data_IF_110624744530
#
_entry.id   IF_110624744530
#
_cell.length_a   1.000
_cell.length_b   1.000
_cell.length_c   1.000
_cell.angle_alpha   90.00
_cell.angle_beta   90.00
_cell.angle_gamma   90.00
#
_symmetry.space_group_name_H-M   'P 1'
#
loop_
_entity.id
_entity.type
_entity.pdbx_description
1 polymer ?
#
# COMPACT_ATOMS: atom_id res chain seq x y z
N UNK A 1 -14.79 -5.50 -18.98
CA UNK A 1 -14.08 -4.01 -19.12
C UNK A 1 -12.47 -4.64 -18.70
N UNK A 2 -11.07 -3.55 -19.52
CA UNK A 2 -10.02 -4.24 -19.47
C UNK A 2 -9.40 -2.77 -18.47
N UNK A 3 -9.82 -2.69 -17.16
CA UNK A 3 -9.34 -1.91 -16.19
C UNK A 3 -8.17 -2.73 -15.09
N UNK A 4 -8.18 -2.27 -14.26
CA UNK A 4 -7.24 -3.01 -13.22
C UNK A 4 -7.49 -4.37 -12.84
N UNK A 5 -8.35 -4.81 -13.16
CA UNK A 5 -8.51 -5.99 -12.64
C UNK A 5 -9.21 -6.79 -13.74
N UNK A 6 -9.46 -6.36 -14.99
CA UNK A 6 -9.54 -7.16 -16.64
C UNK A 6 -7.86 -7.24 -17.07
N UNK A 7 -7.42 -6.29 -17.06
CA UNK A 7 -6.15 -6.22 -17.98
C UNK A 7 -5.40 -7.25 -17.19
N UNK A 8 -5.26 -7.13 -15.62
CA UNK A 8 -4.68 -8.26 -14.81
C UNK A 8 -4.99 -9.88 -15.09
N UNK A 9 -6.62 -10.18 -15.48
CA UNK A 9 -7.48 -11.22 -15.93
C UNK A 9 -6.81 -12.07 -16.89
N UNK A 10 -6.81 -10.99 -18.01
CA UNK A 10 -6.48 -10.80 -19.29
C UNK A 10 -4.99 -11.57 -19.50
N UNK A 11 -3.98 -11.11 -18.53
CA UNK A 11 -2.72 -11.26 -18.65
C UNK A 11 -2.39 -12.32 -18.34
N UNK A 12 -3.08 -12.92 -17.09
CA UNK A 12 -2.32 -14.33 -16.45
C UNK A 12 -3.09 -15.02 -17.85
N UNK A 13 -4.37 -15.42 -17.97
CA UNK A 13 -4.97 -15.93 -18.93
C UNK A 13 -4.13 -16.57 -19.93
N UNK A 14 -4.01 -15.47 -20.97
CA UNK A 14 -2.83 -15.35 -21.79
C UNK A 14 -1.73 -16.16 -21.55
N UNK A 15 -0.15 -15.91 -20.60
CA UNK A 15 0.45 -16.38 -19.85
C UNK A 15 0.44 -18.05 -19.62
N UNK A 16 -1.32 -18.35 -19.58
CA UNK A 16 -1.13 -19.57 -19.79
C UNK A 16 -1.74 -20.37 -21.02
N UNK A 17 -1.55 -19.64 -22.35
CA UNK A 17 -1.81 -20.07 -23.10
C UNK A 17 -3.29 -20.46 -24.09
N UNK A 18 -4.20 -19.66 -22.83
CA UNK A 18 -5.47 -19.05 -22.95
C UNK A 18 -5.77 -18.24 -23.98
N UNK A 19 -6.79 -18.22 -25.34
CA UNK A 19 -7.11 -17.54 -26.04
C UNK A 19 -8.22 -16.51 -25.19
N UNK A 20 -8.21 -15.26 -25.27
CA UNK A 20 -8.48 -14.02 -24.17
C UNK A 20 -8.99 -12.83 -25.40
N UNK A 21 -10.89 -12.80 -25.16
CA UNK A 21 -10.69 -11.59 -25.74
C UNK A 21 -11.12 -10.51 -24.36
N UNK A 22 -10.96 -9.36 -24.75
CA UNK A 22 -10.63 -8.29 -23.73
C UNK A 22 -11.78 -7.18 -24.29
N UNK A 23 -13.34 -7.14 -23.35
CA UNK A 23 -13.85 -6.14 -23.92
C UNK A 23 -14.47 -4.77 -23.46
N UNK A 24 -13.40 -3.69 -23.74
CA UNK A 24 -13.65 -2.25 -23.35
C UNK A 24 -14.77 -1.56 -24.11
N UNK A 25 -15.39 -0.50 -23.19
CA UNK A 25 -16.46 0.38 -23.53
C UNK A 25 -15.68 1.62 -24.39
N UNK A 26 -14.17 1.66 -23.69
CA UNK A 26 -13.25 3.13 -24.02
C UNK A 26 -11.88 2.79 -24.59
N UNK A 27 -11.52 3.60 -24.99
CA UNK A 27 -10.09 3.88 -25.95
C UNK A 27 -9.40 3.13 -24.15
N UNK A 28 -8.12 2.50 -24.84
CA UNK A 28 -7.33 2.30 -23.41
C UNK A 28 -5.78 3.06 -23.40
N UNK A 29 -5.26 3.82 -23.01
CA UNK A 29 -6.16 3.97 -21.42
C UNK A 29 -6.71 5.26 -21.28
N UNK A 30 -8.11 5.30 -20.39
CA UNK A 30 -9.17 6.07 -20.15
C UNK A 30 -8.96 6.46 -18.80
N UNK A 31 -9.69 7.47 -18.57
CA UNK A 31 -10.07 8.47 -17.05
C UNK A 31 -11.56 7.49 -16.96
N UNK A 32 -12.17 6.69 -17.24
CA UNK A 32 -13.83 6.51 -16.96
C UNK A 32 -13.79 5.55 -15.83
N UNK A 33 -12.29 4.86 -15.77
CA UNK A 33 -11.91 4.05 -14.49
C UNK A 33 -11.63 4.47 -13.28
N UNK A 34 -12.10 3.59 -12.05
CA UNK A 34 -11.77 3.78 -10.66
C UNK A 34 -9.83 3.68 -10.91
N UNK A 35 -9.07 2.43 -11.76
CA UNK A 35 -7.86 2.46 -12.15
C UNK A 35 -6.77 3.68 -12.51
N UNK A 36 -7.87 4.73 -13.34
CA UNK A 36 -6.72 5.90 -13.79
C UNK A 36 -6.71 6.74 -12.80
N UNK A 37 -5.48 7.60 -13.21
CA UNK A 37 -4.85 8.69 -12.34
C UNK A 37 -3.19 8.41 -12.59
N UNK A 38 -2.38 9.50 -12.00
CA UNK A 38 -0.70 9.01 -12.06
C UNK A 38 -0.02 8.45 -10.70
N UNK A 39 -1.01 8.24 -10.18
CA UNK A 39 -0.21 7.44 -8.92
C UNK A 39 -1.52 6.38 -8.33
N UNK A 40 -1.14 5.68 -7.33
CA UNK A 40 -1.89 4.38 -6.62
C UNK A 40 -1.30 4.19 -5.32
N UNK A 41 -1.66 4.06 -4.02
CA UNK A 41 -0.94 3.74 -3.43
C UNK A 41 -1.37 2.36 -2.90
N UNK A 42 -0.24 1.23 -2.23
CA UNK A 42 -0.53 -0.10 -1.71
C UNK A 42 0.37 0.49 -0.39
N UNK A 43 -0.34 -0.35 0.24
CA UNK A 43 0.04 -0.56 2.00
C UNK A 43 -0.15 -1.75 2.51
N UNK A 44 1.17 -2.09 3.21
CA UNK A 44 1.03 -3.65 3.71
C UNK A 44 0.27 -3.63 5.17
N UNK A 45 0.29 -2.53 6.59
CA UNK A 45 -0.13 -2.62 7.01
C UNK A 45 -1.67 -2.17 7.08
N UNK A 46 -2.21 -3.10 6.96
CA UNK A 46 -3.66 -3.05 6.23
C UNK A 46 -4.21 -2.99 7.64
N UNK A 47 -5.39 -1.70 7.83
CA UNK A 47 -6.23 -1.41 9.20
C UNK A 47 -7.48 -2.25 9.08
N UNK A 48 -7.76 -2.41 7.58
CA UNK A 48 -9.13 -3.23 8.00
C UNK A 48 -9.02 -4.15 7.81
N UNK A 49 -8.10 -5.36 8.19
CA UNK A 49 -8.18 -6.83 8.38
C UNK A 49 -6.86 -7.55 7.93
N UNK A 50 -5.84 -7.81 9.31
CA UNK A 50 -4.88 -8.57 8.65
C UNK A 50 -4.98 -9.37 7.89
N UNK A 51 -5.81 -9.82 7.62
CA UNK A 51 -5.84 -10.99 6.29
C UNK A 51 -5.05 -10.71 4.92
N UNK A 52 -5.50 -9.16 4.86
CA UNK A 52 -5.14 -7.98 3.10
C UNK A 52 -3.74 -8.54 3.39
N UNK A 53 -2.26 -8.54 4.41
CA UNK A 53 -1.48 -8.45 4.56
C UNK A 53 -0.59 -9.37 3.60
N UNK A 54 -1.60 -10.52 3.58
CA UNK A 54 -0.86 -12.02 2.82
C UNK A 54 -0.79 -11.47 0.99
N UNK A 55 -2.07 -10.81 0.92
CA UNK A 55 -2.72 -10.28 -0.28
C UNK A 55 -1.35 -9.73 -1.20
N UNK A 56 -0.74 -8.54 0.12
CA UNK A 56 -0.61 -7.12 -0.40
C UNK A 56 1.02 -7.62 -0.19
N UNK A 57 1.52 -8.77 0.41
CA UNK A 57 2.95 -9.50 0.23
C UNK A 57 3.03 -10.02 -1.17
N UNK A 58 2.02 -10.46 -1.45
CA UNK A 58 2.23 -11.08 -2.84
C UNK A 58 1.96 -10.14 -4.23
N UNK A 59 0.96 -8.96 -3.68
CA UNK A 59 0.92 -7.81 -4.75
C UNK A 59 2.56 -7.08 -5.01
N UNK A 60 3.38 -6.72 -3.72
CA UNK A 60 4.57 -6.27 -4.02
C UNK A 60 5.66 -7.06 -4.96
N UNK A 61 5.49 -8.47 -4.63
CA UNK A 61 6.33 -9.20 -5.57
C UNK A 61 6.09 -8.97 -6.70
N UNK A 62 4.70 -9.30 -7.28
CA UNK A 62 4.01 -8.80 -8.58
C UNK A 62 4.48 -7.50 -9.66
N UNK A 63 4.39 -6.75 -8.57
CA UNK A 63 4.94 -5.26 -8.75
C UNK A 63 6.37 -5.11 -9.08
N UNK A 64 7.34 -6.05 -8.42
CA UNK A 64 8.53 -6.08 -8.97
C UNK A 64 9.12 -6.63 -9.90
N UNK A 65 8.13 -7.52 -10.47
CA UNK A 65 8.26 -8.50 -11.57
C UNK A 65 7.57 -7.83 -12.50
N UNK A 66 6.40 -6.47 -12.82
CA UNK A 66 6.06 -6.07 -13.76
C UNK A 66 7.01 -5.17 -13.72
N UNK A 67 7.78 -4.33 -13.14
CA UNK A 67 8.72 -3.29 -13.00
C UNK A 67 10.34 -3.81 -13.58
N UNK A 68 10.22 -5.34 -13.25
CA UNK A 68 11.57 -5.55 -14.37
C UNK A 68 11.13 -5.61 -15.90
N UNK A 69 9.80 -6.19 -15.91
CA UNK A 69 9.80 -6.31 -17.18
C UNK A 69 9.45 -5.36 -18.16
N UNK A 70 8.56 -4.04 -17.38
CA UNK A 70 9.08 -2.90 -18.60
C UNK A 70 10.49 -2.18 -18.44
N UNK A 71 11.05 -2.86 -17.30
CA UNK A 71 12.33 -2.05 -17.83
C UNK A 71 12.03 -0.85 -16.83
N UNK A 72 11.30 -0.28 -15.98
CA UNK A 72 10.65 1.32 -15.47
C UNK A 72 10.30 0.67 -14.22
N UNK A 73 11.08 1.98 -12.81
CA UNK A 73 10.56 1.95 -12.02
C UNK A 73 9.33 2.14 -11.52
N UNK A 74 7.99 1.51 -11.40
CA UNK A 74 6.98 1.47 -10.81
C UNK A 74 6.65 1.96 -9.52
N UNK A 75 6.94 0.93 -9.09
CA UNK A 75 6.92 0.96 -7.41
C UNK A 75 8.10 1.60 -6.57
N UNK A 76 7.72 2.97 -5.96
CA UNK A 76 8.53 3.24 -4.99
C UNK A 76 7.97 3.28 -3.84
N UNK A 77 8.98 2.77 -2.73
CA UNK A 77 8.63 2.75 -1.67
C UNK A 77 9.10 3.40 -0.50
N UNK A 78 8.02 4.04 -0.10
CA UNK A 78 8.54 5.17 0.93
C UNK A 78 8.05 5.08 2.80
N UNK A 79 7.59 4.21 2.83
CA UNK A 79 6.99 3.93 3.98
C UNK A 79 5.56 4.53 4.02
N UNK A 80 5.06 4.25 5.64
CA UNK A 80 3.06 4.30 5.77
C UNK A 80 3.31 5.05 7.17
N UNK A 81 2.41 5.84 7.56
CA UNK A 81 2.19 6.34 8.53
C UNK A 81 0.61 6.11 8.75
N UNK A 82 0.50 5.72 9.60
CA UNK A 82 -1.13 5.45 10.12
C UNK A 82 -0.93 6.43 11.64
N UNK A 83 -1.75 7.57 11.24
CA UNK A 83 -1.76 7.97 12.64
C UNK A 83 -3.78 8.11 13.19
N UNK A 84 -3.66 7.92 14.64
CA UNK A 84 -4.92 7.98 15.35
C UNK A 84 -4.99 8.06 16.64
N UNK A 85 -6.20 8.29 16.89
CA UNK A 85 -6.45 7.66 18.43
C UNK A 85 -6.00 6.93 19.09
N UNK A 86 -5.55 6.61 20.35
CA UNK A 86 -4.81 5.21 20.66
C UNK A 86 -5.96 3.47 20.59
N UNK A 87 -7.42 4.60 20.25
CA UNK A 87 -8.63 3.28 20.91
C UNK A 87 -9.11 3.70 19.12
N UNK A 88 -8.90 4.30 17.99
CA UNK A 88 -9.22 4.43 16.85
C UNK A 88 -8.93 2.93 16.10
N UNK A 89 -9.64 2.51 15.37
CA UNK A 89 -9.67 1.75 14.45
C UNK A 89 -8.28 1.60 13.07
N UNK A 90 -8.13 2.53 12.65
CA UNK A 90 -7.15 2.76 12.09
C UNK A 90 -5.69 2.84 12.93
N UNK A 91 -5.67 2.77 13.92
CA UNK A 91 -4.11 2.86 14.63
C UNK A 91 -4.25 1.39 14.95
N UNK A 92 -5.07 1.01 15.80
CA UNK A 92 -5.10 -0.31 16.05
C UNK A 92 -5.23 -1.63 15.46
N UNK A 93 -5.66 -1.30 13.88
CA UNK A 93 -5.67 -2.37 12.89
C UNK A 93 -4.21 -2.09 12.06
N UNK A 94 -3.60 -1.11 11.78
CA UNK A 94 -2.40 -1.29 11.32
C UNK A 94 -1.58 -2.53 12.32
N UNK A 95 -1.60 -1.68 13.77
CA UNK A 95 -0.72 -2.32 14.02
C UNK A 95 -1.23 -3.65 14.64
N UNK A 96 -1.86 -4.07 14.80
CA UNK A 96 -2.20 -5.31 14.76
C UNK A 96 -1.95 -6.49 13.93
N UNK A 97 -2.15 -5.56 11.98
CA UNK A 97 -1.62 -6.51 11.36
C UNK A 97 0.11 -6.44 10.61
N UNK A 98 0.71 -5.17 11.71
CA UNK A 98 1.92 -5.52 12.00
C UNK A 98 2.52 -6.61 13.27
N UNK A 99 1.90 -6.51 14.08
CA UNK A 99 2.47 -8.02 14.78
C UNK A 99 2.13 -9.10 14.29
N UNK A 100 0.96 -9.61 13.94
CA UNK A 100 0.45 -10.45 13.20
C UNK A 100 1.17 -11.24 12.07
N UNK A 101 1.90 -10.32 11.26
CA UNK A 101 2.63 -10.43 10.26
C UNK A 101 4.19 -10.24 10.13
N UNK A 102 4.57 -9.65 11.88
CA UNK A 102 5.99 -9.66 11.82
C UNK A 102 6.12 -8.45 10.96
N UNK A 103 5.42 -7.44 10.39
CA UNK A 103 6.02 -6.29 9.95
C UNK A 103 6.89 -5.35 11.02
N UNK A 104 7.96 -4.70 9.85
CA UNK A 104 8.79 -3.73 10.63
C UNK A 104 8.48 -2.56 10.88
N UNK A 105 8.30 -2.34 11.89
CA UNK A 105 7.38 -0.88 12.28
C UNK A 105 7.75 0.04 13.49
N UNK A 106 7.34 1.08 13.81
CA UNK A 106 7.69 1.59 15.06
C UNK A 106 6.05 2.52 15.39
N UNK A 107 6.19 2.46 16.58
CA UNK A 107 4.77 2.97 17.50
C UNK A 107 5.65 4.87 18.08
N UNK A 108 4.97 5.42 17.32
CA UNK A 108 5.16 6.83 17.76
C UNK A 108 4.15 7.74 18.94
N UNK A 109 4.67 8.58 19.38
CA UNK A 109 3.57 9.80 20.19
C UNK A 109 3.41 10.60 18.99
N UNK A 110 2.43 11.56 19.21
CA UNK A 110 2.32 12.65 18.35
C UNK A 110 3.48 13.64 18.67
N UNK A 111 4.03 13.70 19.84
CA UNK A 111 4.97 14.68 19.61
C UNK A 111 6.86 13.88 19.25
N UNK A 112 7.02 12.70 19.31
CA UNK A 112 8.01 12.16 18.34
C UNK A 112 7.47 12.28 16.77
N UNK A 113 6.47 12.19 16.27
CA UNK A 113 6.07 12.06 14.89
C UNK A 113 6.10 13.69 14.98
N UNK A 114 5.96 14.74 15.31
CA UNK A 114 5.94 16.05 14.94
C UNK A 114 7.59 16.73 14.77
N UNK A 115 7.94 16.02 15.92
CA UNK A 115 9.96 15.78 15.86
C UNK A 115 10.42 15.51 14.67
N UNK A 116 10.43 14.29 14.41
CA UNK A 116 10.42 13.10 13.41
C UNK A 116 10.03 13.86 11.40
N UNK A 117 8.88 13.99 11.53
CA UNK A 117 8.18 14.35 10.12
C UNK A 117 7.39 16.04 10.61
N UNK A 118 8.23 17.22 10.58
CA UNK A 118 7.99 18.46 11.08
C UNK A 118 6.53 18.58 9.91
N UNK A 119 6.54 18.07 8.71
CA UNK A 119 5.08 18.67 8.01
C UNK A 119 3.97 17.86 8.53
N UNK A 120 4.18 16.62 9.53
CA UNK A 120 2.79 16.40 9.77
C UNK A 120 2.31 16.83 11.37
N UNK A 121 1.06 17.53 11.48
CA UNK A 121 0.70 18.34 12.39
C UNK A 121 -0.64 18.08 12.79
N UNK A 122 -0.68 16.58 13.59
CA UNK A 122 -1.98 16.04 13.79
C UNK A 122 -2.69 16.79 14.86
N UNK A 123 -3.98 17.46 14.34
CA UNK A 123 -4.78 18.65 14.81
C UNK A 123 -5.12 17.76 16.40
N UNK A 124 -4.83 18.19 17.01
CA UNK A 124 -5.25 18.22 18.53
C UNK A 124 -6.68 19.33 19.06
N UNK A 125 -7.62 18.41 18.38
CA UNK A 125 -8.85 18.71 18.93
C UNK A 125 -9.22 18.91 20.57
N UNK A 126 -8.86 18.17 21.38
CA UNK A 126 -9.48 18.18 22.62
C UNK A 126 -8.45 17.67 23.42
N UNK A 127 -8.54 17.96 24.42
CA UNK A 127 -7.08 18.20 25.84
C UNK A 127 -6.75 16.61 25.90
N UNK A 128 -7.23 15.44 25.51
CA UNK A 128 -6.92 14.33 26.15
C UNK A 128 -6.45 13.13 24.78
N UNK A 129 -5.93 14.35 23.40
CA UNK A 129 -5.37 13.65 22.35
C UNK A 129 -4.16 13.28 22.54
N UNK A 130 -3.82 11.79 23.03
CA UNK A 130 -2.30 11.19 22.86
C UNK A 130 -2.33 10.78 21.05
N UNK A 131 -2.34 11.41 19.88
CA UNK A 131 -1.87 10.45 18.79
C UNK A 131 -1.03 9.09 18.88
N UNK A 132 -0.93 7.97 18.64
CA UNK A 132 -0.30 6.61 18.63
C UNK A 132 -0.30 6.50 16.91
N UNK A 133 0.78 6.40 16.34
CA UNK A 133 1.36 6.57 15.01
C UNK A 133 1.88 4.93 14.92
N UNK A 134 1.42 4.42 14.05
CA UNK A 134 2.16 2.90 13.69
C UNK A 134 2.54 3.45 12.28
N UNK A 135 4.33 3.49 12.25
CA UNK A 135 4.70 3.76 11.10
C UNK A 135 5.70 2.17 10.30
N UNK A 136 5.19 1.81 9.22
CA UNK A 136 5.47 0.55 8.84
C UNK A 136 6.79 1.17 7.72
N UNK A 137 8.01 0.78 8.02
CA UNK A 137 9.30 0.68 6.89
C UNK A 137 9.65 -0.08 6.52
N UNK A 138 9.45 -0.46 5.32
CA UNK A 138 9.63 -1.27 3.94
C UNK A 138 11.10 -1.03 4.41
N UNK A 139 12.26 -1.53 4.80
CA UNK A 139 13.52 -2.19 4.13
C UNK A 139 14.10 -2.26 2.78
N UNK A 140 14.44 -1.50 1.98
CA UNK A 140 15.15 -2.20 1.05
C UNK A 140 16.18 -2.70 1.42
N UNK A 141 16.17 -3.80 0.83
CA UNK A 141 17.11 -4.91 1.13
C UNK A 141 18.34 -4.54 0.25
N UNK A 142 19.24 -4.07 0.84
CA UNK A 142 20.29 -3.82 0.48
C UNK A 142 20.78 -5.22 0.32
N UNK A 143 21.29 -5.39 -1.01
CA UNK A 143 22.27 -6.19 -1.66
C UNK A 143 23.06 -6.45 -0.55
N UNK A 144 23.98 -7.43 0.20
CA UNK A 144 25.46 -7.34 0.40
C UNK A 144 26.61 -7.48 -1.03
N UNK A 145 27.82 -6.21 -0.80
CA UNK A 145 28.58 -6.02 -1.41
C UNK A 145 28.87 -7.47 -1.65
#
# INVERSE_FOLDING_TARGET
GVGGMGSATSYYLARRGKRVLGLERFGIPHSMGSSHGHTRIIRLAYYEHPSYVLLLKRAYELWREIQRIASERLLHITGSIDAGPEDSWVFKGSWESCRLHDLPHEVLTGAELRRRYPGYHPQTTSRSYNPRVASSRLRSASSPT
#
